data_IF_126014022154
#
_entry.id   IF_126014022154
#
_cell.length_a   1.000
_cell.length_b   1.000
_cell.length_c   1.000
_cell.angle_alpha   90.00
_cell.angle_beta   90.00
_cell.angle_gamma   90.00
#
_symmetry.space_group_name_H-M   'P 1'
#
loop_
_entity.id
_entity.type
_entity.pdbx_description
1 polymer ?
#
# COMPACT_ATOMS: atom_id res chain seq x y z
N UNK A 1 54.05 -29.61 -15.84
CA UNK A 1 53.70 -29.00 -14.42
C UNK A 1 53.19 -27.97 -14.29
N UNK A 2 53.27 -26.89 -15.24
CA UNK A 2 53.07 -25.90 -15.26
C UNK A 2 51.35 -25.64 -14.87
N UNK A 3 50.54 -26.69 -15.42
CA UNK A 3 49.07 -26.25 -15.22
C UNK A 3 48.71 -26.56 -14.17
N UNK A 4 49.10 -27.22 -13.05
CA UNK A 4 48.87 -27.98 -11.81
C UNK A 4 49.28 -27.09 -10.48
N UNK A 5 50.11 -26.00 -10.81
CA UNK A 5 50.40 -25.18 -10.54
C UNK A 5 49.71 -23.61 -9.92
N UNK A 6 48.61 -23.62 -11.49
CA UNK A 6 47.83 -22.42 -11.71
C UNK A 6 46.51 -23.08 -11.06
N UNK A 7 46.35 -24.68 -10.36
CA UNK A 7 45.15 -24.96 -9.90
C UNK A 7 45.44 -25.08 -8.32
N UNK A 8 46.51 -24.47 -7.96
CA UNK A 8 46.51 -24.30 -6.17
C UNK A 8 45.78 -23.50 -5.75
N UNK A 9 44.79 -23.39 -5.04
CA UNK A 9 43.63 -22.67 -4.70
C UNK A 9 44.49 -21.70 -3.40
N UNK A 10 45.20 -20.81 -3.56
CA UNK A 10 45.41 -19.99 -2.86
C UNK A 10 44.59 -18.86 -1.70
N UNK A 11 44.92 -18.77 -0.94
CA UNK A 11 43.78 -18.06 0.02
C UNK A 11 43.14 -17.05 -0.74
N UNK A 12 44.59 -15.99 -1.59
CA UNK A 12 44.01 -14.83 -2.49
C UNK A 12 43.08 -15.28 -3.48
N UNK A 13 43.24 -16.52 -4.21
CA UNK A 13 42.35 -16.86 -5.31
C UNK A 13 41.04 -17.21 -5.10
N UNK A 14 40.83 -17.46 -3.58
CA UNK A 14 39.89 -17.96 -3.33
C UNK A 14 39.26 -16.83 -3.21
N UNK A 15 39.65 -15.79 -2.15
CA UNK A 15 39.07 -14.77 -1.92
C UNK A 15 38.58 -13.67 -3.19
N UNK A 16 38.92 -14.01 -4.35
CA UNK A 16 39.27 -13.23 -5.33
C UNK A 16 38.08 -13.73 -6.24
N UNK A 17 37.75 -14.96 -6.13
CA UNK A 17 36.65 -15.62 -6.86
C UNK A 17 35.24 -15.33 -5.94
N UNK A 18 35.66 -15.86 -4.50
CA UNK A 18 34.46 -15.00 -3.37
C UNK A 18 33.66 -13.63 -3.76
N UNK A 19 34.76 -13.11 -3.79
CA UNK A 19 34.35 -11.48 -4.01
C UNK A 19 33.98 -11.34 -5.53
N UNK A 20 34.11 -11.84 -6.38
CA UNK A 20 33.39 -12.10 -7.71
C UNK A 20 32.06 -12.40 -7.49
N UNK A 21 32.13 -13.56 -6.93
CA UNK A 21 30.49 -14.24 -7.06
C UNK A 21 29.56 -13.76 -6.02
N UNK A 22 30.15 -12.94 -5.19
CA UNK A 22 29.03 -11.87 -4.58
C UNK A 22 28.75 -10.93 -4.61
N UNK A 23 29.19 -10.31 -5.77
CA UNK A 23 29.49 -8.58 -6.43
C UNK A 23 28.81 -8.86 -7.36
N UNK A 24 28.57 -10.05 -8.50
CA UNK A 24 27.80 -10.72 -9.27
C UNK A 24 26.03 -11.03 -8.36
N UNK A 25 26.34 -11.96 -7.70
CA UNK A 25 25.24 -11.76 -6.63
C UNK A 25 24.12 -10.55 -6.85
N UNK A 26 25.68 -9.74 -6.27
CA UNK A 26 24.57 -8.24 -5.84
C UNK A 26 23.94 -7.72 -6.45
N UNK A 27 24.63 -7.81 -7.81
CA UNK A 27 24.59 -7.07 -9.30
C UNK A 27 23.60 -7.28 -9.72
N UNK A 28 22.85 -8.47 -9.69
CA UNK A 28 21.69 -9.59 -10.55
C UNK A 28 20.50 -9.62 -9.68
N UNK A 29 20.66 -9.16 -8.22
CA UNK A 29 19.81 -8.50 -7.33
C UNK A 29 18.20 -9.87 -7.11
N UNK A 30 19.27 -10.90 -6.94
CA UNK A 30 17.92 -12.30 -6.87
C UNK A 30 17.25 -11.84 -5.61
N UNK A 31 15.57 -12.60 -6.25
CA UNK A 31 14.35 -12.44 -5.23
C UNK A 31 14.19 -12.20 -3.69
N UNK A 32 15.65 -13.26 -3.82
CA UNK A 32 15.86 -13.68 -2.79
C UNK A 32 16.19 -13.19 -1.67
N UNK A 33 17.52 -12.19 -1.93
CA UNK A 33 17.99 -11.24 -1.31
C UNK A 33 17.64 -10.16 -1.22
N UNK A 34 16.44 -9.72 -1.85
CA UNK A 34 15.66 -8.56 -2.07
C UNK A 34 14.59 -9.14 -1.24
N UNK A 35 13.96 -9.83 -0.98
CA UNK A 35 13.27 -10.50 0.53
C UNK A 35 13.58 -10.64 1.87
N UNK A 36 15.15 -10.78 1.61
CA UNK A 36 15.81 -10.85 3.00
C UNK A 36 16.09 -9.05 3.58
N UNK A 37 16.29 -8.30 2.57
CA UNK A 37 16.16 -6.84 3.18
C UNK A 37 14.70 -6.26 3.20
N UNK A 38 14.10 -6.47 2.88
CA UNK A 38 12.76 -6.33 3.06
C UNK A 38 12.02 -6.66 4.74
N UNK A 39 12.73 -8.16 4.60
CA UNK A 39 12.51 -8.50 6.24
C UNK A 39 13.07 -7.51 7.28
N UNK A 40 14.51 -7.53 6.61
CA UNK A 40 15.51 -6.71 7.65
C UNK A 40 14.86 -5.23 7.84
N UNK A 41 14.05 -4.50 6.86
CA UNK A 41 13.41 -3.79 7.38
C UNK A 41 12.27 -3.37 8.16
N UNK A 42 11.58 -4.65 8.11
CA UNK A 42 10.38 -5.03 8.76
C UNK A 42 10.86 -5.09 10.71
N UNK A 43 11.78 -5.69 10.40
CA UNK A 43 12.62 -5.86 11.85
C UNK A 43 13.15 -4.74 12.50
N UNK A 44 13.83 -3.13 11.82
CA UNK A 44 14.31 -2.95 12.21
C UNK A 44 12.48 -1.50 12.92
N UNK A 45 11.99 -1.52 11.76
CA UNK A 45 10.78 -1.23 12.27
C UNK A 45 10.35 -1.57 13.31
N UNK A 46 10.07 -3.01 13.86
CA UNK A 46 9.56 -3.27 15.18
C UNK A 46 10.46 -3.28 16.32
N UNK A 47 12.00 -3.10 15.89
CA UNK A 47 13.00 -2.66 16.71
C UNK A 47 12.79 -1.51 17.36
N UNK A 48 12.52 -0.33 16.33
CA UNK A 48 12.48 1.04 16.32
C UNK A 48 11.10 1.21 17.54
N UNK A 49 9.72 0.47 17.18
CA UNK A 49 8.53 0.26 18.26
C UNK A 49 8.46 1.63 17.43
N UNK A 50 6.98 2.02 18.21
CA UNK A 50 5.85 3.22 17.76
C UNK A 50 7.09 4.83 18.21
N UNK A 51 6.67 5.83 17.49
CA UNK A 51 7.05 7.14 16.95
C UNK A 51 5.81 7.93 17.77
N UNK A 52 6.38 9.10 17.90
CA UNK A 52 5.09 10.22 17.97
C UNK A 52 4.67 10.55 16.81
N UNK A 53 3.13 11.00 16.71
CA UNK A 53 3.18 11.78 15.19
C UNK A 53 3.04 12.95 15.62
N UNK A 54 2.84 14.11 14.50
CA UNK A 54 2.51 15.68 14.61
C UNK A 54 1.09 15.54 15.72
N UNK A 55 0.29 15.03 15.95
CA UNK A 55 -0.79 15.42 16.39
C UNK A 55 -1.92 15.81 15.25
N UNK A 56 -1.35 16.51 14.06
CA UNK A 56 -2.09 17.23 12.95
C UNK A 56 -3.16 16.29 12.43
N UNK A 57 -3.23 14.96 12.03
CA UNK A 57 -3.77 14.26 11.62
C UNK A 57 -5.15 13.13 12.80
N UNK A 58 -6.09 13.15 12.27
CA UNK A 58 -7.35 12.50 12.59
C UNK A 58 -7.92 11.19 11.79
N UNK A 59 -8.40 10.16 12.24
CA UNK A 59 -9.01 9.32 11.42
C UNK A 59 -10.57 8.94 11.95
N UNK A 60 -11.39 9.66 10.70
CA UNK A 60 -12.70 8.87 11.14
C UNK A 60 -13.44 7.71 10.22
N UNK A 61 -13.61 6.56 10.59
CA UNK A 61 -13.57 5.54 10.73
C UNK A 61 -15.13 5.05 10.46
N UNK A 62 -15.73 4.59 8.99
CA UNK A 62 -16.90 3.98 9.04
C UNK A 62 -16.65 2.70 9.34
N UNK A 63 -16.91 2.41 10.97
CA UNK A 63 -16.19 1.20 11.37
C UNK A 63 -17.56 0.40 11.45
N UNK A 64 -17.53 -0.81 12.23
CA UNK A 64 -18.69 -1.81 12.77
C UNK A 64 -19.76 -0.75 13.66
N UNK A 65 -19.48 -0.36 14.50
CA UNK A 65 -20.13 0.76 15.28
C UNK A 65 -21.21 1.58 14.87
N UNK A 66 -20.51 1.93 13.45
CA UNK A 66 -21.38 3.04 12.66
C UNK A 66 -22.36 2.38 11.75
N UNK A 67 -21.86 0.89 10.86
CA UNK A 67 -22.68 0.20 10.01
C UNK A 67 -23.62 -0.03 11.28
N UNK A 68 -23.62 -0.90 12.60
CA UNK A 68 -24.74 -1.47 13.78
C UNK A 68 -25.38 0.03 13.98
N UNK A 69 -24.96 1.05 13.99
CA UNK A 69 -26.03 2.36 14.59
C UNK A 69 -26.82 3.28 13.00
N UNK A 70 -25.86 3.32 12.09
CA UNK A 70 -26.36 3.62 10.16
C UNK A 70 -27.16 3.09 9.43
N UNK A 71 -26.99 1.59 9.74
CA UNK A 71 -27.10 0.98 8.62
C UNK A 71 -26.01 0.24 7.39
N UNK A 72 -26.12 -0.84 6.65
CA UNK A 72 -25.44 -0.98 5.79
C UNK A 72 -24.88 -0.15 5.36
N UNK A 73 -23.47 -0.24 4.87
CA UNK A 73 -22.54 0.00 3.26
C UNK A 73 -22.88 -0.51 2.58
N UNK A 74 -22.69 0.42 0.88
CA UNK A 74 -22.70 1.81 1.18
C UNK A 74 -23.74 2.67 1.41
N UNK A 75 -23.38 4.16 2.49
CA UNK A 75 -24.36 4.79 2.47
C UNK A 75 -24.97 5.60 1.60
N UNK A 76 -26.56 6.21 1.83
CA UNK A 76 -27.06 7.02 1.36
C UNK A 76 -25.90 8.38 0.93
N UNK A 77 -26.02 9.02 0.42
CA UNK A 77 -25.06 10.54 0.19
C UNK A 77 -25.36 11.54 1.51
N UNK A 78 -26.63 11.59 1.90
CA UNK A 78 -27.25 12.46 3.10
C UNK A 78 -26.33 11.89 3.78
N UNK A 79 -25.73 11.11 4.52
CA UNK A 79 -25.40 10.48 5.63
C UNK A 79 -23.69 11.28 5.81
N UNK A 80 -23.38 11.00 4.53
CA UNK A 80 -22.11 11.47 3.78
C UNK A 80 -21.65 13.03 4.15
N UNK A 81 -22.91 13.46 3.66
CA UNK A 81 -23.17 15.27 3.73
C UNK A 81 -23.20 15.69 4.93
N UNK A 82 -24.06 14.73 6.14
CA UNK A 82 -24.01 15.64 7.75
C UNK A 82 -22.86 14.55 8.20
N UNK A 83 -21.96 14.08 7.87
CA UNK A 83 -21.02 13.81 8.28
C UNK A 83 -19.97 15.00 8.12
N UNK A 84 -19.51 15.20 6.91
CA UNK A 84 -18.85 16.35 6.63
C UNK A 84 -19.39 17.73 7.31
N UNK A 85 -20.66 17.74 7.36
CA UNK A 85 -21.46 19.50 8.13
C UNK A 85 -20.87 19.33 9.15
N UNK A 86 -21.19 18.31 10.32
CA UNK A 86 -20.48 17.77 11.74
C UNK A 86 -18.54 17.84 11.52
N UNK A 87 -18.36 17.39 10.47
CA UNK A 87 -16.67 18.05 10.53
C UNK A 87 -16.33 19.28 10.48
N UNK A 88 -17.13 19.99 9.61
CA UNK A 88 -16.79 21.92 9.07
C UNK A 88 -17.11 22.30 10.56
N UNK A 89 -18.52 21.66 11.40
CA UNK A 89 -19.14 22.00 12.90
C UNK A 89 -17.68 21.99 13.68
N UNK A 90 -16.65 21.17 13.75
CA UNK A 90 -15.57 20.74 14.54
C UNK A 90 -14.19 21.57 14.13
N UNK A 91 -15.02 22.53 13.31
CA UNK A 91 -13.53 23.41 12.46
C UNK A 91 -11.93 22.05 12.14
N UNK A 92 -12.55 21.50 11.66
CA UNK A 92 -11.55 20.26 10.63
C UNK A 92 -11.14 21.31 9.63
N UNK A 93 -9.47 21.60 9.35
CA UNK A 93 -8.66 22.64 7.99
C UNK A 93 -9.24 21.73 7.40
N UNK A 94 -8.89 20.75 6.93
CA UNK A 94 -9.36 19.49 5.81
C UNK A 94 -9.46 18.18 5.79
N UNK A 95 -10.81 17.85 4.80
CA UNK A 95 -11.36 16.39 4.86
C UNK A 95 -10.95 15.40 3.71
N UNK A 96 -10.21 14.45 3.96
CA UNK A 96 -10.25 13.45 2.37
C UNK A 96 -10.71 12.24 2.96
N UNK A 97 -11.50 12.07 2.15
CA UNK A 97 -12.17 11.17 1.62
C UNK A 97 -11.76 9.87 1.02
N UNK A 98 -11.12 8.52 1.78
CA UNK A 98 -10.67 7.80 0.65
C UNK A 98 -11.83 6.71 0.85
N UNK A 99 -12.80 7.53 -0.62
CA UNK A 99 -13.61 6.82 -0.95
C UNK A 99 -13.98 7.60 -2.72
N UNK A 100 -14.49 6.83 -3.15
CA UNK A 100 -15.14 7.14 -4.79
C UNK A 100 -16.58 6.85 -4.84
N UNK A 101 -17.20 7.61 -5.05
CA UNK A 101 -18.69 7.65 -5.54
C UNK A 101 -19.02 7.79 -7.29
N UNK A 102 -18.27 6.68 -7.59
CA UNK A 102 -18.43 6.20 -9.35
C UNK A 102 -19.68 6.64 -9.79
N UNK A 103 -20.58 6.03 -9.57
CA UNK A 103 -22.07 6.03 -9.85
C UNK A 103 -23.25 6.67 -8.62
N UNK A 104 -24.04 7.15 -8.97
CA UNK A 104 -25.38 7.83 -8.89
C UNK A 104 -25.97 7.69 -7.52
N UNK A 105 -26.24 7.78 -6.08
CA UNK A 105 -26.83 7.01 -5.58
C UNK A 105 -28.35 6.17 -5.74
N UNK A 106 -28.10 5.07 -5.53
CA UNK A 106 -29.90 3.98 -5.75
C UNK A 106 -30.76 4.53 -5.09
N UNK A 107 -31.08 5.64 -5.42
CA UNK A 107 -32.38 6.05 -4.45
C UNK A 107 -33.83 6.23 -5.65
N UNK A 108 -34.47 5.06 -4.59
CA UNK A 108 -36.30 4.80 -5.38
C UNK A 108 -37.20 6.14 -5.04
N UNK A 109 -36.95 6.80 -4.22
CA UNK A 109 -37.53 8.03 -4.64
C UNK A 109 -37.62 8.19 -5.60
N UNK A 110 -35.96 9.14 -5.93
CA UNK A 110 -35.52 9.63 -6.86
C UNK A 110 -35.84 9.37 -8.03
N UNK A 111 -35.94 7.84 -8.27
CA UNK A 111 -36.38 7.28 -9.68
C UNK A 111 -37.57 7.54 -10.19
N UNK A 112 -38.83 7.60 -8.57
CA UNK A 112 -40.14 7.25 -9.06
C UNK A 112 -40.20 8.93 -9.35
N UNK A 113 -40.07 9.89 -8.60
CA UNK A 113 -40.57 11.38 -9.12
C UNK A 113 -40.13 11.63 -10.37
N UNK A 114 -38.42 11.62 -10.64
CA UNK A 114 -38.28 11.47 -12.26
C UNK A 114 -39.44 11.02 -13.07
N UNK A 115 -39.61 9.18 -13.20
CA UNK A 115 -40.67 8.72 -13.95
C UNK A 115 -42.05 9.27 -13.84
N UNK A 116 -42.45 10.00 -12.57
CA UNK A 116 -43.53 10.59 -12.53
C UNK A 116 -43.95 11.93 -13.86
N UNK A 117 -42.57 12.70 -13.07
CA UNK A 117 -42.50 13.97 -14.33
C UNK A 117 -42.48 13.72 -15.64
N UNK A 118 -41.84 12.57 -15.81
CA UNK A 118 -41.94 11.98 -17.34
C UNK A 118 -43.20 11.71 -18.06
N UNK A 119 -43.57 11.06 -16.97
CA UNK A 119 -44.95 10.72 -17.51
C UNK A 119 -46.21 11.80 -17.75
N UNK A 120 -46.06 12.83 -16.88
CA UNK A 120 -46.87 14.10 -16.89
C UNK A 120 -46.42 14.72 -17.91
N UNK A 121 -45.10 14.61 -18.02
CA UNK A 121 -44.55 15.77 -19.41
C UNK A 121 -45.49 14.47 -21.04
N UNK A 122 -44.91 13.66 -21.20
CA UNK A 122 -45.74 12.60 -22.12
C UNK A 122 -46.92 13.04 -22.56
N UNK A 123 -47.68 12.93 -20.69
CA UNK A 123 -49.68 13.34 -21.41
C UNK A 123 -49.65 14.58 -21.46
N UNK A 124 -48.48 15.71 -21.07
CA UNK A 124 -49.25 17.00 -21.73
C UNK A 124 -50.16 17.51 -20.49
N UNK A 125 -49.40 17.22 -19.21
CA UNK A 125 -50.71 17.84 -18.06
C UNK A 125 -49.51 19.01 -17.24
N UNK A 126 -50.42 20.07 -18.10
CA UNK A 126 -49.65 21.46 -17.55
C UNK A 126 -50.66 21.21 -16.38
N UNK A 127 -49.66 21.39 -15.12
CA UNK A 127 -50.18 22.11 -13.68
C UNK A 127 -49.35 22.61 -13.08
N UNK A 128 -49.01 24.02 -12.45
CA UNK A 128 -47.73 24.49 -12.44
C UNK A 128 -47.55 24.44 -11.06
N UNK A 129 -48.69 24.32 -9.95
CA UNK A 129 -48.23 23.58 -8.73
C UNK A 129 -47.64 22.65 -8.61
N UNK A 130 -48.38 21.69 -9.00
CA UNK A 130 -47.82 20.24 -9.16
C UNK A 130 -46.91 20.12 -10.00
N UNK A 131 -46.03 20.59 -10.90
CA UNK A 131 -44.76 20.22 -11.44
C UNK A 131 -43.68 21.32 -10.31
N UNK A 132 -44.07 22.99 -9.89
CA UNK A 132 -43.46 23.32 -8.69
C UNK A 132 -43.09 22.41 -7.46
N UNK A 133 -44.01 21.66 -6.79
CA UNK A 133 -44.11 20.89 -6.28
C UNK A 133 -43.69 19.34 -6.48
N UNK A 134 -43.55 18.89 -7.40
CA UNK A 134 -42.53 17.49 -7.87
C UNK A 134 -41.13 18.23 -8.24
N UNK A 135 -40.99 19.10 -8.89
CA UNK A 135 -39.60 19.16 -8.76
C UNK A 135 -38.66 20.02 -7.59
N UNK A 136 -39.78 20.61 -6.38
CA UNK A 136 -38.86 20.41 -5.30
C UNK A 136 -38.76 19.28 -4.76
N UNK A 137 -39.55 17.85 -4.64
CA UNK A 137 -39.96 16.78 -4.23
C UNK A 137 -38.36 15.86 -4.56
N UNK A 138 -37.91 16.08 -6.06
CA UNK A 138 -37.01 15.65 -7.34
C UNK A 138 -35.63 16.26 -6.65
N UNK A 139 -35.74 17.19 -6.28
CA UNK A 139 -34.51 18.36 -5.63
C UNK A 139 -34.12 17.96 -4.32
N UNK A 140 -35.39 17.68 -3.39
CA UNK A 140 -35.28 16.57 -1.92
C UNK A 140 -34.63 15.85 -2.13
N UNK A 141 -34.91 14.82 -2.75
CA UNK A 141 -34.82 13.24 -3.24
C UNK A 141 -33.63 13.41 -4.09
N UNK A 142 -32.89 14.12 -4.20
CA UNK A 142 -31.46 13.80 -5.02
C UNK A 142 -30.15 13.96 -3.85
N UNK A 143 -29.80 12.50 -3.65
CA UNK A 143 -29.25 12.99 -2.88
C UNK A 143 -27.54 13.11 -3.38
N UNK A 144 -27.26 12.86 -4.32
CA UNK A 144 -25.91 13.12 -4.80
C UNK A 144 -25.53 14.51 -4.65
N UNK A 145 -26.50 15.39 -5.17
CA UNK A 145 -26.99 16.24 -4.91
C UNK A 145 -26.61 17.02 -3.93
N UNK A 146 -27.63 16.95 -2.82
CA UNK A 146 -26.93 17.02 -1.24
C UNK A 146 -25.76 16.87 -0.60
N UNK A 147 -25.21 15.73 -0.93
CA UNK A 147 -23.49 16.01 -0.90
C UNK A 147 -22.96 16.90 -1.36
N UNK A 148 -23.13 17.30 -2.69
CA UNK A 148 -22.08 18.30 -3.56
C UNK A 148 -22.51 19.42 -2.71
N UNK A 149 -23.71 19.56 -2.60
CA UNK A 149 -23.73 21.32 -1.98
C UNK A 149 -23.41 21.50 -0.61
N UNK A 150 -23.14 20.18 0.06
CA UNK A 150 -22.37 20.15 1.72
C UNK A 150 -20.58 20.52 0.99
N UNK A 151 -20.48 19.23 0.38
CA UNK A 151 -19.02 19.67 -0.36
C UNK A 151 -18.72 20.94 -1.06
N UNK A 152 -19.37 22.05 -1.29
CA UNK A 152 -19.58 22.89 -2.24
C UNK A 152 -19.15 24.17 -0.69
N UNK A 153 -20.03 24.22 -0.26
CA UNK A 153 -20.02 25.03 1.49
C UNK A 153 -19.22 24.68 2.04
N UNK A 154 -18.40 23.32 2.42
CA UNK A 154 -17.67 23.21 3.07
C UNK A 154 -16.45 23.82 2.74
N UNK A 155 -15.75 24.01 1.41
CA UNK A 155 -14.41 24.53 0.77
C UNK A 155 -13.31 23.98 1.60
N UNK A 156 -13.55 22.57 1.92
CA UNK A 156 -12.85 21.68 2.71
C UNK A 156 -12.31 20.27 2.15
N UNK A 157 -13.01 20.12 1.24
CA UNK A 157 -13.19 18.52 1.04
C UNK A 157 -12.32 18.14 -0.05
N UNK A 158 -11.54 17.00 0.17
CA UNK A 158 -10.50 16.39 -1.13
C UNK A 158 -11.13 15.12 -1.22
N UNK A 159 -11.32 14.51 -2.53
CA UNK A 159 -11.90 13.37 -2.79
C UNK A 159 -11.03 12.47 -3.35
N UNK A 160 -11.18 11.01 -2.64
CA UNK A 160 -10.71 9.69 -3.08
C UNK A 160 -11.01 9.28 -4.77
N UNK A 161 -10.15 8.61 -5.73
CA UNK A 161 -10.48 7.82 -6.85
C UNK A 161 -9.20 6.96 -6.79
N UNK A 162 -9.59 6.44 -8.23
CA UNK A 162 -9.00 4.85 -8.10
C UNK A 162 -8.53 5.07 -9.59
N UNK A 163 -7.45 4.29 -9.75
CA UNK A 163 -6.52 4.07 -10.82
C UNK A 163 -6.31 3.02 -11.66
N UNK A 164 -6.85 2.03 -12.71
CA UNK A 164 -6.60 0.90 -13.07
C UNK A 164 -5.68 0.63 -14.05
N UNK A 165 -5.16 -0.61 -13.66
CA UNK A 165 -3.53 -0.60 -14.61
C UNK A 165 -3.61 -1.57 -15.56
N UNK A 166 -5.17 -1.92 -15.89
CA UNK A 166 -5.18 -3.41 -16.59
C UNK A 166 -4.84 -3.46 -18.21
N UNK A 167 -4.22 -4.61 -18.69
CA UNK A 167 -3.85 -4.61 -20.21
C UNK A 167 -5.18 -4.30 -21.42
N UNK A 168 -4.78 -3.92 -22.49
CA UNK A 168 -5.82 -3.39 -23.19
C UNK A 168 -7.00 -4.42 -23.79
N UNK A 169 -6.28 -5.79 -23.50
CA UNK A 169 -7.26 -7.01 -23.63
C UNK A 169 -7.82 -7.16 -22.65
N UNK A 170 -7.80 -7.11 -21.20
CA UNK A 170 -8.66 -6.86 -19.96
C UNK A 170 -9.57 -6.18 -19.30
N UNK A 171 -9.57 -5.00 -20.16
CA UNK A 171 -10.53 -3.63 -20.01
C UNK A 171 -12.11 -4.22 -20.52
N UNK A 172 -12.98 -4.07 -19.33
CA UNK A 172 -14.27 -4.24 -19.82
C UNK A 172 -14.90 -3.99 -20.68
N UNK A 173 -15.94 -4.32 -21.73
CA UNK A 173 -16.22 -3.71 -22.70
C UNK A 173 -17.01 -2.36 -22.18
N UNK A 174 -17.30 -2.47 -21.38
CA UNK A 174 -18.24 -0.91 -20.74
C UNK A 174 -17.20 0.02 -20.33
N UNK A 175 -16.37 -0.08 -20.14
CA UNK A 175 -14.91 0.50 -19.81
C UNK A 175 -14.19 0.80 -20.81
N UNK A 176 -14.19 0.35 -22.14
CA UNK A 176 -13.62 1.03 -23.46
C UNK A 176 -13.84 2.24 -23.68
N UNK A 177 -14.71 2.80 -23.85
CA UNK A 177 -14.97 4.26 -23.76
C UNK A 177 -14.75 5.01 -22.22
N UNK A 178 -13.47 5.72 -22.82
CA UNK A 178 -12.66 6.15 -22.11
C UNK A 178 -13.33 7.53 -22.03
N UNK A 179 -14.20 8.10 -20.87
CA UNK A 179 -14.41 9.59 -20.77
C UNK A 179 -13.49 10.47 -21.35
N UNK A 180 -13.95 11.46 -22.00
CA UNK A 180 -13.08 12.05 -22.91
C UNK A 180 -12.41 13.34 -21.74
N UNK A 181 -13.54 13.73 -20.91
CA UNK A 181 -13.38 14.94 -20.28
C UNK A 181 -13.73 14.15 -18.64
N UNK A 182 -12.43 13.97 -17.96
CA UNK A 182 -12.45 13.91 -16.56
C UNK A 182 -12.48 14.84 -15.97
N UNK A 183 -13.54 14.72 -14.55
CA UNK A 183 -13.49 15.73 -13.75
C UNK A 183 -12.48 16.28 -13.11
N UNK A 184 -12.32 17.53 -12.21
CA UNK A 184 -11.40 18.01 -11.79
C UNK A 184 -10.66 16.95 -10.76
N UNK A 185 -9.59 16.87 -11.10
CA UNK A 185 -8.39 15.76 -10.57
C UNK A 185 -7.29 16.64 -10.30
N UNK A 186 -6.75 16.73 -9.18
CA UNK A 186 -5.46 17.05 -8.66
C UNK A 186 -4.06 16.86 -9.02
N UNK A 187 -3.74 17.26 -10.08
CA UNK A 187 -2.70 17.02 -11.11
C UNK A 187 -1.56 18.03 -10.54
N UNK A 188 0.12 17.86 -10.83
CA UNK A 188 1.06 18.81 -10.36
C UNK A 188 0.44 19.90 -11.35
N UNK A 189 1.23 20.53 -10.32
CA UNK A 189 1.39 22.48 -11.00
C UNK A 189 2.33 22.59 -12.21
N UNK A 190 3.50 22.05 -11.53
CA UNK A 190 4.28 22.03 -12.35
C UNK A 190 5.17 20.93 -12.39
N UNK A 191 5.47 20.58 -13.91
CA UNK A 191 6.20 19.16 -14.31
C UNK A 191 7.23 19.95 -14.69
N UNK A 192 8.29 20.23 -14.70
CA UNK A 192 9.94 19.85 -15.27
C UNK A 192 10.04 18.85 -15.91
N UNK A 193 10.88 19.01 -17.21
CA UNK A 193 12.11 17.95 -17.73
C UNK A 193 13.17 18.41 -18.22
N UNK A 194 13.93 17.55 -17.43
CA UNK A 194 15.62 17.45 -17.48
C UNK A 194 15.87 17.89 -19.12
N UNK A 195 14.98 16.92 -20.15
CA UNK A 195 15.71 16.42 -21.25
C UNK A 195 14.54 16.15 -22.19
N UNK A 196 14.41 15.99 -23.08
CA UNK A 196 13.64 15.39 -24.24
C UNK A 196 13.16 13.69 -23.99
N UNK A 197 14.70 13.06 -23.40
CA UNK A 197 14.25 11.68 -23.05
C UNK A 197 13.93 11.47 -21.49
N UNK A 198 14.00 12.31 -20.58
CA UNK A 198 12.84 12.00 -19.79
C UNK A 198 11.24 12.14 -19.68
N UNK A 199 11.05 13.10 -20.57
CA UNK A 199 9.57 13.03 -21.08
C UNK A 199 8.91 10.98 -21.08
N UNK A 200 9.89 10.33 -21.31
CA UNK A 200 9.95 8.74 -21.62
C UNK A 200 9.97 8.01 -20.81
N UNK A 201 10.37 8.61 -19.35
CA UNK A 201 10.95 7.79 -18.07
C UNK A 201 9.69 6.72 -17.76
N UNK A 202 9.45 5.54 -17.05
CA UNK A 202 8.43 4.68 -16.83
C UNK A 202 8.06 5.19 -15.39
N UNK A 203 6.70 5.47 -16.03
CA UNK A 203 6.35 5.66 -14.24
C UNK A 203 4.98 4.85 -14.40
N UNK A 204 4.41 5.02 -13.39
CA UNK A 204 3.13 4.04 -13.27
C UNK A 204 2.11 4.67 -14.33
N UNK A 205 2.16 3.86 -15.33
CA UNK A 205 0.87 4.48 -16.12
C UNK A 205 -0.74 4.34 -16.28
N UNK A 206 -1.47 4.99 -16.05
CA UNK A 206 -2.66 4.12 -15.83
C UNK A 206 -3.39 3.70 -17.58
N UNK A 207 -4.43 2.63 -16.92
CA UNK A 207 -4.85 3.09 -18.19
C UNK A 207 -6.52 2.84 -17.73
N UNK A 208 -7.28 2.87 -17.19
CA UNK A 208 -8.74 3.57 -16.58
C UNK A 208 -8.54 4.48 -15.83
N UNK A 209 -8.94 5.37 -15.65
CA UNK A 209 -9.21 6.26 -13.74
C UNK A 209 -11.20 6.06 -13.68
N UNK A 210 -11.37 4.89 -12.32
CA UNK A 210 -12.63 5.40 -11.40
C UNK A 210 -12.93 6.43 -10.61
N UNK A 211 -13.42 7.54 -11.67
CA UNK A 211 -13.81 8.95 -10.69
C UNK A 211 -14.70 8.99 -10.09
N UNK A 212 -14.98 9.98 -9.49
CA UNK A 212 -16.64 10.24 -8.55
C UNK A 212 -17.08 11.25 -9.76
N UNK A 213 -18.42 11.19 -9.97
CA UNK A 213 -19.34 11.67 -10.57
C UNK A 213 -19.30 12.93 -10.61
N UNK A 214 -19.58 13.38 -11.82
CA UNK A 214 -19.42 15.31 -12.31
C UNK A 214 -19.98 16.09 -11.30
N UNK A 215 -21.16 15.65 -10.36
CA UNK A 215 -22.07 16.73 -9.60
C UNK A 215 -20.89 16.73 -8.38
N UNK A 216 -20.88 15.50 -8.00
CA UNK A 216 -19.55 15.62 -6.78
C UNK A 216 -18.40 16.19 -6.51
N UNK A 217 -17.78 15.58 -8.32
CA UNK A 217 -16.23 15.45 -8.29
C UNK A 217 -15.88 17.14 -8.53
N UNK A 218 -17.14 18.22 -9.22
CA UNK A 218 -16.75 19.64 -9.42
C UNK A 218 -17.23 20.15 -7.90
N UNK A 219 -17.68 19.82 -7.27
CA UNK A 219 -18.28 20.40 -5.99
C UNK A 219 -16.73 20.35 -4.54
N UNK A 220 -16.04 19.13 -5.10
CA UNK A 220 -14.88 19.32 -4.33
C UNK A 220 -14.27 20.30 -4.81
N UNK A 221 -13.05 20.47 -3.66
CA UNK A 221 -11.81 21.29 -3.82
C UNK A 221 -10.47 20.71 -4.65
N UNK A 222 -11.07 18.97 -4.39
CA UNK A 222 -9.88 18.69 -5.59
C UNK A 222 -9.96 16.57 -4.76
N UNK A 223 -9.60 16.46 -5.89
CA UNK A 223 -9.35 14.94 -5.94
C UNK A 223 -7.49 14.29 -6.35
N UNK A 224 -7.35 13.58 -5.51
CA UNK A 224 -6.40 12.59 -5.39
C UNK A 224 -6.87 10.92 -5.50
N UNK A 225 -5.75 10.14 -5.96
CA UNK A 225 -5.64 8.95 -6.06
C UNK A 225 -5.48 8.10 -5.06
N UNK A 226 -6.07 7.28 -4.21
CA UNK A 226 -5.50 6.21 -3.60
C UNK A 226 -5.02 4.97 -3.68
N UNK A 227 -4.82 4.67 -4.64
CA UNK A 227 -3.36 3.87 -4.79
C UNK A 227 -2.80 3.55 -3.96
N UNK A 228 -2.08 1.82 -3.63
CA UNK A 228 -1.75 1.91 -2.94
C UNK A 228 -1.55 0.25 -3.68
N UNK A 229 0.46 0.38 -3.79
CA UNK A 229 0.86 -0.96 -4.39
C UNK A 229 1.88 -1.71 -3.12
N UNK A 230 1.38 -3.41 -2.70
CA UNK A 230 2.36 -4.09 -2.09
C UNK A 230 3.86 -4.38 -2.57
N UNK A 231 4.53 -4.58 -1.89
CA UNK A 231 5.97 -4.95 -2.27
C UNK A 231 5.50 -6.45 -2.85
N UNK A 232 6.79 -7.16 -3.30
CA UNK A 232 6.33 -8.56 -3.93
C UNK A 232 6.25 -9.61 -2.74
N UNK A 233 6.37 -9.54 -1.54
CA UNK A 233 5.95 -10.13 -0.04
C UNK A 233 4.56 -9.75 0.09
N UNK A 234 4.02 -9.12 -0.52
CA UNK A 234 2.31 -8.70 -0.17
C UNK A 234 2.48 -7.39 1.32
N UNK A 235 3.53 -6.69 1.59
CA UNK A 235 3.76 -5.84 2.37
C UNK A 235 3.73 -4.17 1.61
N UNK A 236 3.10 -3.45 2.13
CA UNK A 236 2.96 -1.78 1.85
C UNK A 236 4.32 -1.54 2.14
N UNK A 237 5.44 -1.09 1.91
CA UNK A 237 6.29 0.00 2.26
C UNK A 237 6.55 1.01 1.24
N UNK A 238 5.72 1.00 0.45
CA UNK A 238 6.08 2.05 -0.57
C UNK A 238 4.77 3.04 -1.15
N UNK A 239 4.63 3.95 -1.18
CA UNK A 239 3.44 4.71 -1.70
C UNK A 239 3.99 5.49 -2.91
N UNK A 240 2.96 5.17 -4.54
CA UNK A 240 3.44 6.43 -5.57
C UNK A 240 2.85 7.46 -5.19
N UNK A 241 3.62 8.43 -5.39
CA UNK A 241 3.21 9.79 -5.18
C UNK A 241 2.54 10.50 -6.52
N UNK A 242 3.44 9.49 -7.55
CA UNK A 242 2.68 10.34 -8.87
C UNK A 242 2.37 9.06 -9.47
N UNK A 243 1.21 9.46 -10.32
CA UNK A 243 0.62 8.03 -11.36
C UNK A 243 0.13 8.97 -12.49
N UNK A 244 0.80 8.67 -13.87
CA UNK A 244 0.79 9.25 -15.70
C UNK A 244 -0.67 8.48 -15.72
N UNK A 245 -1.35 9.42 -16.40
CA UNK A 245 -2.73 9.00 -16.92
C UNK A 245 -2.88 10.04 -17.95
N UNK A 246 -2.95 9.20 -19.38
CA UNK A 246 -2.99 10.20 -20.47
C UNK A 246 -1.42 10.96 -20.59
N UNK A 247 -1.58 12.24 -20.66
CA UNK A 247 -0.64 13.20 -20.65
C UNK A 247 -0.64 14.09 -19.76
N UNK A 248 -0.88 13.52 -18.18
CA UNK A 248 -0.88 14.19 -17.35
C UNK A 248 -0.29 13.59 -15.87
N UNK A 249 0.24 14.36 -15.20
CA UNK A 249 0.58 13.45 -14.08
C UNK A 249 0.03 14.13 -12.67
N UNK A 250 -0.67 12.53 -12.23
CA UNK A 250 -1.83 12.90 -10.98
C UNK A 250 -0.94 12.60 -10.16
N UNK A 251 -1.69 13.34 -8.51
CA UNK A 251 -1.17 12.99 -7.44
C UNK A 251 -1.54 12.34 -6.44
N UNK A 252 -0.87 11.90 -5.41
CA UNK A 252 -2.14 10.77 -4.41
C UNK A 252 -2.84 11.88 -3.28
N UNK A 253 -3.84 10.61 -3.07
CA UNK A 253 -4.78 11.31 -2.07
C UNK A 253 -3.99 12.32 -0.88
N UNK A 254 -3.23 11.97 -0.08
CA UNK A 254 -2.27 11.93 0.83
C UNK A 254 -1.53 13.30 0.07
N UNK A 255 -1.18 13.83 -1.00
CA UNK A 255 -0.43 14.72 -1.43
C UNK A 255 -1.50 15.62 -1.25
N UNK A 256 -2.81 15.62 -2.40
CA UNK A 256 -3.98 16.78 -2.99
C UNK A 256 -4.17 16.90 -1.10
N UNK A 257 -4.65 16.40 -0.10
CA UNK A 257 -4.97 16.87 1.00
C UNK A 257 -3.82 17.54 1.57
N UNK A 258 -2.80 17.55 1.94
CA UNK A 258 -1.74 18.21 2.25
C UNK A 258 -1.40 19.28 1.32
N UNK A 259 -1.75 19.78 0.36
CA UNK A 259 -1.73 20.89 -0.81
C UNK A 259 -2.68 21.67 -0.28
N UNK A 260 -3.77 21.39 0.13
CA UNK A 260 -5.24 21.65 0.74
C UNK A 260 -4.70 22.46 1.95
N UNK A 261 -4.28 21.58 2.50
CA UNK A 261 -3.44 21.67 4.18
C UNK A 261 -2.76 22.68 4.10
N UNK A 262 -1.70 23.07 3.01
CA UNK A 262 -0.76 24.24 2.94
C UNK A 262 -1.37 25.41 2.53
N UNK A 263 -2.34 25.31 2.28
CA UNK A 263 -3.25 26.76 1.00
C UNK A 263 -2.91 26.80 0.18
N UNK A 264 -3.26 25.83 -1.11
CA UNK A 264 -2.94 25.27 -1.92
C UNK A 264 -1.32 25.80 -2.52
N UNK A 265 -0.59 24.98 -1.48
CA UNK A 265 1.11 25.34 -2.26
C UNK A 265 1.47 24.29 -3.34
N UNK A 266 1.96 25.30 -3.78
CA UNK A 266 2.11 24.56 -5.33
C UNK A 266 3.02 23.24 -5.51
N UNK A 267 2.79 22.59 -5.99
CA UNK A 267 2.96 20.78 -6.28
C UNK A 267 3.77 20.66 -7.44
N UNK A 268 5.34 20.31 -7.34
CA UNK A 268 5.90 20.61 -8.04
C UNK A 268 6.73 18.95 -8.84
N UNK A 269 6.67 18.44 -9.59
CA UNK A 269 7.52 17.32 -10.24
C UNK A 269 8.64 17.70 -11.03
N UNK A 270 9.79 16.99 -10.95
CA UNK A 270 11.05 17.16 -11.95
C UNK A 270 11.80 15.47 -12.45
N UNK A 271 11.18 15.61 -13.84
CA UNK A 271 11.99 13.94 -14.08
C UNK A 271 13.32 14.42 -14.93
N UNK A 272 13.97 13.30 -14.54
CA UNK A 272 15.35 13.57 -15.12
C UNK A 272 15.38 12.07 -15.89
N UNK A 273 15.94 11.87 -16.68
CA UNK A 273 16.12 10.28 -17.22
C UNK A 273 16.25 9.19 -16.99
N UNK A 274 16.72 9.66 -15.65
CA UNK A 274 17.02 7.99 -14.70
C UNK A 274 15.54 7.89 -14.21
N UNK A 275 14.91 8.59 -14.01
CA UNK A 275 13.66 8.59 -13.24
C UNK A 275 13.12 10.01 -12.74
N UNK A 276 12.32 10.04 -11.55
CA UNK A 276 11.41 10.64 -10.67
C UNK A 276 12.85 11.86 -10.03
N UNK A 277 13.28 12.87 -10.40
CA UNK A 277 14.58 13.31 -9.86
C UNK A 277 14.05 14.35 -8.47
N UNK A 278 12.57 15.14 -8.07
CA UNK A 278 12.13 15.69 -7.06
C UNK A 278 10.82 15.44 -7.26
N UNK A 279 10.24 15.45 -5.98
CA UNK A 279 8.69 16.14 -5.92
C UNK A 279 8.90 16.81 -4.77
N UNK A 280 8.28 18.34 -4.77
CA UNK A 280 7.79 19.33 -4.02
C UNK A 280 6.71 19.12 -3.71
N UNK A 281 6.37 20.27 -2.40
CA UNK A 281 5.28 20.44 -2.18
C UNK A 281 5.28 21.96 -0.94
N UNK A 282 4.95 23.19 -2.22
CA UNK A 282 5.43 24.57 -1.74
C UNK A 282 7.54 24.27 -1.27
N UNK A 283 7.72 24.44 -0.02
CA UNK A 283 9.18 24.60 0.39
C UNK A 283 9.82 22.97 0.79
N UNK A 284 8.85 21.97 1.05
CA UNK A 284 8.73 20.97 1.68
C UNK A 284 9.10 20.06 0.31
N UNK A 285 10.74 19.50 0.44
CA UNK A 285 10.92 18.56 -0.19
C UNK A 285 10.56 17.03 0.29
N UNK A 286 10.48 15.35 -0.97
CA UNK A 286 9.81 14.64 -0.96
C UNK A 286 10.60 13.78 -1.40
N UNK A 287 11.63 12.76 -0.91
CA UNK A 287 12.63 12.12 -1.46
C UNK A 287 11.49 10.86 -1.90
N UNK A 288 12.12 10.86 -3.13
CA UNK A 288 11.24 9.04 -3.86
C UNK A 288 12.22 8.60 -4.23
N UNK A 289 12.14 7.18 -5.04
CA UNK A 289 12.82 6.96 -5.71
C UNK A 289 12.58 7.02 -7.54
N UNK A 290 13.56 6.15 -8.35
CA UNK A 290 12.96 6.92 -9.46
C UNK A 290 11.64 6.55 -10.38
N UNK A 291 10.98 6.12 -9.42
CA UNK A 291 9.47 5.58 -9.92
C UNK A 291 8.26 6.79 -9.37
N UNK A 292 9.22 7.61 -8.69
CA UNK A 292 8.27 8.73 -7.68
C UNK A 292 7.53 7.77 -6.36
N UNK A 293 7.94 6.88 -6.06
CA UNK A 293 7.59 5.95 -4.78
C UNK A 293 8.25 6.78 -3.58
N UNK A 294 7.32 6.70 -2.45
CA UNK A 294 7.81 7.63 -1.09
C UNK A 294 7.96 6.54 -0.16
N UNK A 295 9.29 6.09 0.38
CA UNK A 295 9.52 4.80 1.53
C UNK A 295 8.07 5.32 2.97
N UNK A 296 7.66 4.76 3.19
CA UNK A 296 6.57 5.26 3.99
C UNK A 296 7.23 4.57 5.66
N UNK A 297 7.24 5.99 6.05
CA UNK A 297 7.70 5.84 7.84
C UNK A 297 6.96 5.67 9.16
N UNK A 298 6.17 4.62 8.60
CA UNK A 298 5.43 4.13 9.52
C UNK A 298 5.58 4.66 10.85
N UNK A 299 4.48 5.44 11.41
CA UNK A 299 5.04 5.86 13.13
C UNK A 299 4.15 4.67 14.23
N UNK A 300 4.19 3.41 13.43
CA UNK A 300 3.59 2.18 14.76
C UNK A 300 2.49 1.39 13.65
N UNK A 301 1.81 0.68 15.18
CA UNK A 301 0.94 -0.41 14.80
C UNK A 301 -0.58 0.63 14.73
N UNK A 302 -1.17 -0.44 13.74
CA UNK A 302 -2.88 0.39 13.74
C UNK A 302 -3.04 0.85 15.02
N UNK A 303 -4.07 2.12 15.37
CA UNK A 303 -4.70 2.94 15.90
C UNK A 303 -3.53 4.02 16.53
N UNK A 304 -2.43 3.99 15.57
CA UNK A 304 -1.15 5.07 16.24
C UNK A 304 -1.67 6.44 15.84
N UNK A 305 -2.76 6.75 15.10
CA UNK A 305 -3.28 7.87 14.80
C UNK A 305 -4.83 7.88 15.72
N UNK A 306 -5.33 9.30 15.77
CA UNK A 306 -6.52 9.34 17.00
C UNK A 306 -7.61 8.52 15.94
N UNK A 307 -8.59 7.50 16.12
CA UNK A 307 -8.97 7.29 15.48
C UNK A 307 -10.66 7.53 16.27
N UNK A 308 -11.79 7.91 15.64
CA UNK A 308 -13.24 8.32 15.88
C UNK A 308 -14.43 7.38 14.65
N UNK A 309 -15.20 6.92 15.25
CA UNK A 309 -16.30 6.17 14.44
C UNK A 309 -17.18 7.08 14.12
N UNK A 310 -17.72 7.18 13.07
CA UNK A 310 -18.54 7.94 11.79
C UNK A 310 -19.80 8.73 12.38
N UNK A 311 -20.49 7.20 13.29
CA UNK A 311 -21.67 7.46 14.04
C UNK A 311 -21.33 8.69 15.19
N UNK A 312 -20.23 8.28 16.16
CA UNK A 312 -20.03 9.00 16.75
C UNK A 312 -19.83 10.96 16.44
N UNK A 313 -19.28 11.06 15.30
CA UNK A 313 -18.87 12.29 14.53
C UNK A 313 -20.26 13.19 14.53
N UNK A 314 -21.25 12.01 13.78
CA UNK A 314 -22.67 12.68 13.23
C UNK A 314 -23.55 12.82 14.37
N UNK A 315 -23.48 12.27 15.04
CA UNK A 315 -24.00 12.75 16.81
C UNK A 315 -23.62 13.01 17.26
N UNK A 316 -22.54 14.12 17.60
CA UNK A 316 -22.06 14.83 18.01
C UNK A 316 -21.17 14.21 19.46
N UNK A 317 -20.70 13.14 19.99
CA UNK A 317 -20.19 12.35 20.52
C UNK A 317 -19.02 12.39 20.96
N UNK A 318 -18.12 12.99 19.87
CA UNK A 318 -16.82 13.33 20.15
C UNK A 318 -16.47 15.11 20.85
N UNK A 319 -14.72 14.57 21.65
CA UNK A 319 -14.78 16.01 21.72
C UNK A 319 -14.22 17.09 20.61
N UNK A 320 -15.20 18.42 21.22
CA UNK A 320 -15.05 19.30 20.23
C UNK A 320 -13.82 19.81 19.80
N UNK A 321 -12.29 19.45 20.53
CA UNK A 321 -10.84 19.96 20.23
C UNK A 321 -10.46 18.74 19.34
N UNK A 322 -11.41 17.60 18.71
CA UNK A 322 -10.80 16.70 18.20
C UNK A 322 -9.92 16.95 16.55
N UNK A 323 -10.92 17.51 16.25
CA UNK A 323 -10.95 18.13 15.07
C UNK A 323 -10.09 19.24 14.41
N UNK A 324 -10.34 20.14 15.42
CA UNK A 324 -10.03 21.75 15.36
C UNK A 324 -8.54 21.99 14.91
N UNK A 325 -8.74 22.54 13.50
CA UNK A 325 -7.44 22.66 13.23
C UNK A 325 -6.58 22.04 12.23
N UNK A 326 -7.35 20.26 12.08
CA UNK A 326 -6.90 19.12 11.83
C UNK A 326 -7.06 18.87 10.55
N UNK A 327 -6.53 18.06 10.27
CA UNK A 327 -6.61 16.97 8.81
C UNK A 327 -7.55 16.01 9.11
N UNK A 328 -8.78 15.53 8.72
CA UNK A 328 -9.19 14.39 8.70
C UNK A 328 -9.58 13.58 8.11
N UNK A 329 -9.04 12.78 8.09
CA UNK A 329 -9.18 11.15 6.61
C UNK A 329 -10.48 10.70 7.02
N UNK A 330 -11.50 10.17 5.75
CA UNK A 330 -12.73 9.38 6.45
C UNK A 330 -12.55 8.25 5.23
N UNK A 331 -13.25 7.06 6.10
CA UNK A 331 -12.72 5.99 5.06
C UNK A 331 -13.02 4.82 6.00
N UNK A 332 -13.51 3.84 5.09
CA UNK A 332 -14.38 1.97 5.37
C UNK A 332 -12.83 1.74 6.32
N UNK A 333 -13.28 1.60 7.65
CA UNK A 333 -12.47 0.19 8.35
C UNK A 333 -13.27 -1.08 9.38
N UNK A 334 -14.50 -1.11 8.97
CA UNK A 334 -15.36 -2.14 9.23
C UNK A 334 -15.09 -3.59 7.68
N UNK A 335 -15.14 -4.89 9.01
CA UNK A 335 -14.58 -6.00 8.05
C UNK A 335 -15.87 -6.18 7.09
N UNK A 336 -15.11 -6.56 6.02
CA UNK A 336 -15.86 -6.88 4.98
C UNK A 336 -15.64 -5.62 3.75
N UNK A 337 -15.57 -4.35 4.19
CA UNK A 337 -16.00 -3.29 3.26
C UNK A 337 -14.51 -2.08 3.33
N UNK A 338 -13.34 -2.82 4.33
CA UNK A 338 -12.22 -2.01 4.22
C UNK A 338 -11.18 -2.37 3.12
N UNK A 339 -10.16 -1.66 2.78
CA UNK A 339 -8.74 -1.96 2.24
C UNK A 339 -8.14 -2.87 2.83
N UNK A 340 -7.89 -3.64 3.45
CA UNK A 340 -6.90 -4.51 4.47
C UNK A 340 -5.47 -4.06 3.42
N UNK A 341 -4.06 -3.49 4.45
CA UNK A 341 -3.09 -3.65 3.62
C UNK A 341 -2.24 -4.52 4.99
N UNK A 342 -1.26 -4.97 4.73
CA UNK A 342 -0.31 -5.97 5.23
C UNK A 342 1.25 -4.29 5.72
N UNK A 343 1.43 -4.46 6.34
CA UNK A 343 2.40 -3.31 7.03
C UNK A 343 3.88 -4.01 7.89
N UNK A 344 4.99 -3.47 7.77
CA UNK A 344 5.58 -4.00 8.61
C UNK A 344 5.52 -3.67 9.83
N UNK A 345 4.09 -3.37 10.80
CA UNK A 345 3.85 -3.74 11.86
C UNK A 345 2.67 -4.39 12.01
N UNK A 346 1.96 -4.27 11.49
CA UNK A 346 0.60 -5.72 11.55
C UNK A 346 0.34 -6.16 9.96
N UNK A 347 -0.35 -7.30 10.09
CA UNK A 347 -1.21 -7.70 8.79
C UNK A 347 -2.35 -7.29 8.51
N UNK A 348 -3.06 -6.53 9.11
CA UNK A 348 -4.30 -6.02 9.13
C UNK A 348 -4.90 -4.31 9.44
N UNK A 349 -4.02 -3.79 8.51
CA UNK A 349 -3.83 -2.39 8.46
C UNK A 349 -4.48 -1.45 7.79
N UNK A 350 -5.72 -0.97 8.29
CA UNK A 350 -6.67 -0.09 7.19
C UNK A 350 -5.74 0.93 6.34
N UNK A 351 -6.06 1.17 5.19
CA UNK A 351 -5.50 1.71 3.71
C UNK A 351 -5.83 3.01 4.40
N UNK A 352 -7.00 3.59 5.01
CA UNK A 352 -7.06 5.08 5.21
C UNK A 352 -5.90 5.17 6.66
N UNK A 353 -5.03 4.68 7.08
CA UNK A 353 -3.94 4.77 8.30
C UNK A 353 -2.97 4.96 7.63
N UNK A 354 -2.78 4.04 6.24
CA UNK A 354 -1.33 4.64 5.05
C UNK A 354 -1.27 5.98 4.88
N UNK A 355 -2.18 6.02 4.16
CA UNK A 355 -1.93 7.79 3.54
C UNK A 355 -1.87 8.82 4.86
N UNK A 356 -2.22 8.25 6.26
CA UNK A 356 -2.00 9.12 7.48
C UNK A 356 -0.48 9.51 7.93
N UNK A 357 0.09 8.06 7.63
CA UNK A 357 1.23 7.86 8.05
C UNK A 357 2.69 8.38 6.93
N UNK A 358 2.12 8.35 5.40
CA UNK A 358 2.54 9.76 4.58
C UNK A 358 2.19 11.07 4.97
N UNK A 359 1.62 11.37 4.89
CA UNK A 359 1.35 12.55 5.82
C UNK A 359 2.02 13.59 6.69
N UNK A 360 1.74 12.29 7.51
CA UNK A 360 2.60 12.68 9.14
C UNK A 360 4.20 12.46 8.55
N UNK A 361 4.37 11.89 7.95
CA UNK A 361 6.22 11.76 7.70
C UNK A 361 6.16 13.28 6.53
N UNK A 362 5.78 13.25 5.60
CA UNK A 362 5.82 14.63 4.94
C UNK A 362 6.08 15.77 6.20
N UNK A 363 5.10 15.81 7.15
CA UNK A 363 4.75 17.06 7.56
C UNK A 363 6.12 17.42 8.47
N UNK A 364 6.45 16.10 8.96
CA UNK A 364 7.84 16.21 10.07
C UNK A 364 8.93 15.90 9.32
N UNK A 365 9.01 16.43 7.76
CA UNK A 365 10.01 16.12 7.11
C UNK A 365 11.38 14.84 7.51
N UNK A 366 10.43 13.84 8.13
CA UNK A 366 11.31 12.09 8.77
C UNK A 366 11.41 11.01 7.60
N UNK A 367 11.82 11.49 5.96
CA UNK A 367 11.82 10.34 5.58
C UNK A 367 12.68 9.36 6.03
N UNK A 368 12.69 7.90 5.02
CA UNK A 368 13.67 7.01 5.55
C UNK A 368 14.03 6.95 4.05
N UNK A 369 14.80 7.05 3.55
CA UNK A 369 15.93 7.30 2.27
C UNK A 369 17.63 6.11 2.33
N UNK A 370 17.30 5.95 0.92
CA UNK A 370 18.64 5.30 0.24
C UNK A 370 19.70 6.06 0.13
N UNK A 371 20.60 6.89 0.99
CA UNK A 371 21.84 7.58 0.56
C UNK A 371 22.62 6.83 -0.73
N UNK A 372 22.95 7.67 -2.12
CA UNK A 372 23.87 6.71 -2.90
C UNK A 372 24.82 6.31 -2.53
N UNK A 373 26.15 6.97 -1.50
CA UNK A 373 27.07 6.60 -1.13
C UNK A 373 26.37 4.68 -0.56
N UNK A 374 25.90 4.46 -0.23
CA UNK A 374 25.37 3.14 0.67
C UNK A 374 25.30 2.11 -0.91
N UNK A 375 25.59 1.84 -1.64
CA UNK A 375 26.07 1.48 -2.88
C UNK A 375 27.36 0.75 -2.89
N UNK A 376 28.11 2.67 -3.29
CA UNK A 376 29.61 2.55 -2.89
C UNK A 376 30.36 1.76 -1.16
N UNK A 377 29.20 1.99 -0.29
CA UNK A 377 29.45 1.20 1.16
C UNK A 377 29.25 -0.28 1.26
N UNK A 378 28.35 -0.72 0.81
CA UNK A 378 27.90 -1.87 0.24
C UNK A 378 29.40 -2.99 -0.82
N UNK A 379 29.49 -3.00 -2.01
CA UNK A 379 31.11 -2.85 -2.65
C UNK A 379 32.07 -3.05 -1.83
N UNK A 380 32.55 -1.90 -1.07
CA UNK A 380 33.81 -1.57 -0.52
C UNK A 380 33.49 -2.93 0.87
N UNK A 381 32.37 -3.20 1.62
CA UNK A 381 31.89 -3.95 2.61
C UNK A 381 32.63 -5.37 1.72
N UNK A 382 31.80 -5.61 0.64
CA UNK A 382 32.51 -6.88 0.01
C UNK A 382 33.34 -7.19 0.02
N UNK A 383 34.62 -6.56 -0.82
CA UNK A 383 35.39 -6.22 -0.74
C UNK A 383 36.29 -6.94 0.24
N UNK A 384 35.93 -6.01 1.51
CA UNK A 384 37.13 -6.15 2.69
C UNK A 384 36.71 -7.41 3.69
N UNK A 385 35.59 -7.57 3.21
CA UNK A 385 34.98 -8.85 3.88
C UNK A 385 35.52 -9.92 3.41
N UNK A 386 35.62 -10.21 2.15
CA UNK A 386 36.35 -11.13 1.14
C UNK A 386 37.84 -11.25 0.87
N UNK A 387 38.48 -10.35 1.43
CA UNK A 387 39.87 -10.60 1.86
C UNK A 387 39.90 -10.65 3.16
N UNK A 388 39.35 -10.76 4.61
CA UNK A 388 39.30 -10.43 5.13
C UNK A 388 39.15 -12.21 5.33
N UNK A 389 38.37 -13.09 5.00
CA UNK A 389 37.85 -14.22 4.41
C UNK A 389 38.71 -15.12 3.87
N UNK A 390 39.87 -14.45 3.12
CA UNK A 390 40.83 -15.45 1.73
C UNK A 390 41.67 -15.03 3.24
N UNK A 391 41.90 -14.63 3.76
CA UNK A 391 43.16 -13.87 5.16
C UNK A 391 43.13 -15.68 6.34
N UNK A 392 41.41 -15.49 6.39
CA UNK A 392 41.17 -16.66 7.75
C UNK A 392 41.30 -17.83 6.95
N UNK A 393 40.59 -17.98 6.03
CA UNK A 393 40.30 -19.38 5.58
C UNK A 393 41.36 -20.29 5.82
N UNK A 394 42.53 -19.92 4.88
CA UNK A 394 43.91 -20.97 4.98
C UNK A 394 44.46 -21.05 6.38
N UNK A 395 44.26 -19.96 7.58
CA UNK A 395 44.55 -20.17 8.71
C UNK A 395 43.94 -21.32 9.55
N UNK A 396 42.32 -21.04 9.44
CA UNK A 396 41.25 -22.24 9.97
C UNK A 396 41.51 -23.51 9.00
N UNK A 397 42.27 -24.26 8.04
CA UNK A 397 42.68 -24.86 7.67
C UNK A 397 43.86 -25.67 7.80
N UNK A 398 44.85 -25.05 8.63
CA UNK A 398 45.77 -25.20 9.13
C UNK A 398 45.73 -25.70 11.08
N UNK A 399 44.84 -25.13 11.34
CA UNK A 399 44.19 -25.59 12.61
C UNK A 399 43.44 -27.08 12.78
N UNK A 400 42.47 -27.06 11.88
CA UNK A 400 41.71 -28.36 11.58
C UNK A 400 42.61 -29.12 11.09
N UNK A 401 43.54 -28.89 10.45
CA UNK A 401 44.54 -30.17 9.92
C UNK A 401 45.58 -30.24 11.06
N UNK A 402 45.54 -29.08 12.06
CA UNK A 402 46.34 -29.75 13.14
C UNK A 402 45.75 -30.91 14.32
N UNK A 403 44.44 -30.29 13.96
CA UNK A 403 43.42 -31.16 15.20
C UNK A 403 43.50 -32.66 14.46
N UNK A 404 43.11 -32.94 13.12
CA UNK A 404 43.20 -34.28 12.38
C UNK A 404 44.64 -35.17 12.81
N UNK A 405 45.97 -34.21 13.22
CA UNK A 405 47.04 -34.68 13.00
C UNK A 405 47.15 -35.75 14.55
N UNK A 406 46.67 -34.91 15.27
CA UNK A 406 46.48 -35.31 16.78
C UNK A 406 45.09 -36.39 16.94
N UNK A 407 44.29 -36.28 16.19
CA UNK A 407 43.37 -37.46 16.30
C UNK A 407 44.06 -38.83 15.75
N UNK A 408 44.49 -38.85 14.79
CA UNK A 408 45.90 -39.85 14.46
C UNK A 408 46.30 -40.54 15.09
N UNK A 409 46.54 -39.90 15.89
CA UNK A 409 47.12 -40.85 17.72
C UNK A 409 46.21 -42.23 18.35
N UNK A 410 45.00 -41.56 18.34
CA UNK A 410 44.40 -42.82 18.51
C UNK A 410 43.51 -43.31 17.94
N UNK A 411 43.78 -43.87 16.75
CA UNK A 411 43.66 -45.21 16.14
C UNK A 411 43.82 -46.47 16.54
N UNK A 412 43.33 -46.82 17.36
CA UNK A 412 43.37 -47.89 18.32
C UNK A 412 43.95 -49.19 17.42
N UNK A 413 45.11 -49.81 18.25
CA UNK A 413 45.83 -51.02 17.27
C UNK A 413 44.98 -52.09 16.64
N UNK A 414 45.16 -53.11 15.58
CA UNK A 414 45.01 -53.70 15.50
C UNK A 414 43.95 -55.31 16.28
N UNK A 415 44.49 -55.09 17.55
CA UNK A 415 44.86 -56.37 18.13
C UNK A 415 43.74 -56.26 19.00
N UNK A 416 43.18 -55.95 19.07
CA UNK A 416 41.06 -55.70 19.83
C UNK A 416 39.53 -56.12 19.04
N UNK A 417 40.37 -57.24 17.87
CA UNK A 417 39.46 -58.08 17.04
C UNK A 417 39.17 -59.20 17.41
N UNK A 418 39.59 -59.75 18.69
CA UNK A 418 39.43 -61.41 19.24
C UNK A 418 38.29 -61.27 20.13
N UNK A 419 37.42 -60.20 20.47
CA UNK A 419 36.48 -60.27 21.56
C UNK A 419 35.33 -60.58 20.85
N UNK A 420 34.56 -61.21 19.99
CA UNK A 420 33.23 -60.68 19.95
C UNK A 420 32.62 -61.90 19.62
N UNK A 421 32.03 -63.02 20.34
CA UNK A 421 31.58 -64.16 20.05
C UNK A 421 30.34 -64.13 19.29
N UNK A 422 30.23 -65.24 17.63
CA UNK A 422 29.28 -65.14 17.40
C UNK A 422 28.08 -65.43 17.59
N UNK A 423 27.20 -64.36 17.35
CA UNK A 423 25.57 -64.97 17.86
C UNK A 423 25.00 -65.35 16.90
N UNK A 424 24.62 -66.46 16.75
CA UNK A 424 23.97 -67.43 15.94
C UNK A 424 22.45 -66.65 15.33
N UNK A 425 22.33 -67.30 14.24
CA UNK A 425 21.00 -66.99 13.62
C UNK A 425 19.65 -67.70 14.29
N UNK A 426 18.96 -66.26 14.41
CA UNK A 426 17.55 -66.10 15.05
C UNK A 426 16.74 -65.95 13.80
N UNK A 427 16.32 -66.84 13.24
CA UNK A 427 15.09 -66.45 11.86
C UNK A 427 14.51 -65.18 11.77
N UNK A 428 13.90 -64.40 10.62
CA UNK A 428 13.11 -63.71 9.95
C UNK A 428 11.36 -64.30 10.93
N UNK A 429 10.98 -63.54 11.57
CA UNK A 429 9.24 -62.89 11.42
C UNK A 429 8.34 -62.85 10.86
N UNK A 430 7.27 -64.26 10.19
CA UNK A 430 6.63 -63.89 9.43
C UNK A 430 5.47 -62.80 9.58
N UNK A 431 5.62 -62.04 8.67
CA UNK A 431 4.33 -60.96 8.54
C UNK A 431 3.32 -61.47 7.80
N UNK A 432 2.25 -62.48 8.74
CA UNK A 432 0.92 -62.07 8.28
C UNK A 432 0.37 -62.33 9.88
N UNK A 433 0.02 -61.21 10.21
CA UNK A 433 -1.55 -61.58 10.87
C UNK A 433 -1.27 -59.85 11.83
N UNK A 434 -1.56 -58.61 11.41
CA UNK A 434 -2.82 -58.19 11.73
C UNK A 434 -3.97 -57.57 10.96
N UNK A 435 -4.88 -57.97 11.01
CA UNK A 435 -6.23 -57.88 10.79
C UNK A 435 -7.02 -57.60 11.71
N UNK A 436 -7.63 -56.02 11.40
CA UNK A 436 -8.55 -55.46 12.47
C UNK A 436 -8.99 -54.48 13.41
N UNK A 437 -8.34 -53.36 13.53
CA UNK A 437 -9.90 -52.65 14.01
C UNK A 437 -9.78 -51.36 13.64
N UNK A 438 -11.45 -51.56 13.33
CA UNK A 438 -12.61 -50.78 12.62
C UNK A 438 -12.69 -49.69 13.31
N UNK A 439 -12.63 -47.98 12.87
CA UNK A 439 -13.86 -47.18 13.66
C UNK A 439 -13.25 -46.09 12.50
N UNK A 440 -14.24 -45.42 12.12
CA UNK A 440 -14.45 -43.90 11.18
C UNK A 440 -15.00 -44.14 10.06
N UNK A 441 -15.55 -43.73 9.64
CA UNK A 441 -16.87 -43.97 8.43
C UNK A 441 -17.15 -42.46 9.01
N UNK A 442 -17.04 -41.43 8.06
CA UNK A 442 -18.59 -40.93 7.96
C UNK A 442 -18.13 -39.66 6.63
N UNK A 443 -18.55 -39.32 5.41
CA UNK A 443 -18.87 -38.67 4.96
C UNK A 443 -18.69 -36.93 5.10
N UNK A 444 -17.91 -36.37 3.88
CA UNK A 444 -18.65 -35.07 3.41
C UNK A 444 -17.81 -34.89 1.54
N UNK A 445 -18.46 -35.91 0.83
CA UNK A 445 -18.36 -35.24 -0.46
C UNK A 445 -19.14 -33.82 -0.76
N UNK A 446 -18.72 -32.70 -0.81
CA UNK A 446 -19.77 -31.78 -1.49
C UNK A 446 -19.30 -31.44 -2.94
N UNK A 447 -20.16 -32.38 -4.14
CA UNK A 447 -20.61 -31.54 -5.64
C UNK A 447 -20.44 -30.35 -5.52
N UNK A 448 -19.62 -30.49 -7.02
CA UNK A 448 -18.97 -29.19 -7.67
C UNK A 448 -20.26 -29.98 -8.88
N UNK A 449 -21.53 -28.79 -9.04
CA UNK A 449 -21.92 -28.52 -10.75
C UNK A 449 -23.16 -27.81 -10.27
N UNK A 450 -23.40 -26.80 -11.59
CA UNK A 450 -23.45 -25.66 -12.59
C UNK A 450 -23.40 -24.56 -11.59
#
# INVERSE_FOLDING_TARGET
MILKRFFRLSGLKIALLSILAVSVIYYLDPDFLSLLELKTLDLRFHSRGKIVTTGEVALVAIDEKSLDELGRWPWPRVRMAQLLDALVKYEAKVVGFDIVWAEPDENSELKSLSALKQKMNELKLTNRDLEKYLSQAIQKADTDRTLADSLARSRRAVLGYFFHFFTKEDLPKEKKQLPKDLPPLSTYNWVKYSSQAAAKVPLFEATYAEVNIPVIAEAAEGAGYFNIFPDRDGTVRWIPLVIKYQDKHYCALSLAVLQKFLNNSPLVLRLAEFGVEEIRLGDLFIPTNEEGRMLINYRGPQKTFPHYSATDVIHGRVPAKAFKGKIVLVGATAMGIYDIRVTPFDHVFPGLEVHANVIDTILKQQFLYRPNWVTLFDLLAIIVLGLILGIILPKVKALWGGLDRDFSFFRLRPDLQSIIPETRDLGEPDVSSIQSCPYLSDDHRLSIHD
#
